data_IF_911576521401
#
_entry.id   IF_911576521401
#
_cell.length_a   1.000
_cell.length_b   1.000
_cell.length_c   1.000
_cell.angle_alpha   90.00
_cell.angle_beta   90.00
_cell.angle_gamma   90.00
#
_symmetry.space_group_name_H-M   'P 1'
#
loop_
_entity.id
_entity.type
_entity.pdbx_description
1 polymer ?
#
# COMPACT_ATOMS: atom_id res chain seq x y z
N UNK A 1 3.45 1.67 -12.00
CA UNK A 1 3.05 -0.26 -12.35
C UNK A 1 1.70 -0.10 -11.71
N UNK A 2 0.85 -1.16 -12.69
CA UNK A 2 -0.68 -1.12 -12.60
C UNK A 2 -0.70 -1.94 -11.49
N UNK A 3 -2.13 -2.28 -10.76
CA UNK A 3 -2.39 -3.47 -10.21
C UNK A 3 -2.19 -5.04 -11.07
N UNK A 4 -2.67 -4.66 -12.69
CA UNK A 4 -2.69 -5.82 -13.16
C UNK A 4 -1.17 -5.70 -13.53
N UNK A 5 -0.63 -5.45 -13.86
CA UNK A 5 0.83 -5.49 -14.61
C UNK A 5 1.89 -6.03 -13.19
N UNK A 6 1.48 -6.16 -11.86
CA UNK A 6 2.01 -6.15 -10.71
C UNK A 6 1.55 -7.76 -10.11
N UNK A 7 0.39 -8.23 -10.28
CA UNK A 7 -0.32 -9.03 -10.89
C UNK A 7 0.18 -9.90 -11.53
N UNK A 8 0.34 -9.82 -13.04
CA UNK A 8 1.26 -10.46 -14.19
C UNK A 8 2.86 -11.09 -13.31
N UNK A 9 3.48 -10.15 -12.57
CA UNK A 9 4.93 -10.52 -12.85
C UNK A 9 4.42 -11.80 -11.16
N UNK A 10 4.07 -11.47 -10.40
CA UNK A 10 3.50 -12.36 -9.01
C UNK A 10 3.06 -13.52 -10.02
N UNK A 11 2.37 -14.03 -10.64
CA UNK A 11 1.71 -15.28 -11.41
C UNK A 11 2.56 -15.86 -12.05
N UNK A 12 3.70 -15.21 -12.94
CA UNK A 12 4.43 -15.69 -14.02
C UNK A 12 5.71 -16.44 -13.45
N UNK A 13 5.96 -15.63 -12.46
CA UNK A 13 7.35 -15.99 -11.70
C UNK A 13 6.72 -17.18 -10.25
N UNK A 14 5.65 -17.47 -10.09
CA UNK A 14 5.34 -18.36 -9.12
C UNK A 14 5.67 -17.87 -7.13
N UNK A 15 5.30 -16.77 -7.22
CA UNK A 15 5.38 -15.75 -6.07
C UNK A 15 4.62 -15.99 -5.46
N UNK A 16 4.71 -16.25 -4.05
CA UNK A 16 3.78 -16.77 -2.80
C UNK A 16 2.88 -15.62 -3.00
N UNK A 17 1.85 -15.82 -2.22
CA UNK A 17 0.72 -14.73 -2.05
C UNK A 17 1.54 -13.59 -0.36
N UNK A 18 1.66 -14.73 0.74
CA UNK A 18 2.26 -14.23 1.42
C UNK A 18 3.85 -13.34 1.47
N UNK A 19 4.11 -13.61 0.52
CA UNK A 19 5.14 -12.50 0.73
C UNK A 19 5.35 -11.06 1.03
N UNK A 20 6.75 -10.68 2.17
CA UNK A 20 7.14 -9.43 2.43
C UNK A 20 6.78 -8.01 1.16
N UNK A 21 5.93 -7.38 1.50
CA UNK A 21 6.75 -6.17 0.48
C UNK A 21 7.34 -4.69 0.91
N UNK A 22 8.38 -4.56 0.14
CA UNK A 22 9.35 -3.15 0.95
C UNK A 22 8.96 -2.49 -0.50
N UNK A 23 9.49 -1.16 0.36
CA UNK A 23 10.04 -0.27 -0.81
C UNK A 23 11.25 -0.32 -1.07
N UNK A 24 11.41 0.12 -2.12
CA UNK A 24 13.20 1.40 -2.22
C UNK A 24 12.82 2.15 -2.91
N UNK A 25 12.35 3.45 -2.61
CA UNK A 25 12.32 4.40 -2.98
C UNK A 25 13.37 5.47 -3.30
N UNK A 26 14.32 4.35 -3.27
CA UNK A 26 16.02 5.98 -3.21
C UNK A 26 15.61 6.69 -2.49
N UNK A 27 15.03 7.28 -1.34
CA UNK A 27 15.07 8.35 -0.52
C UNK A 27 15.70 7.22 0.64
N UNK A 28 15.50 6.45 0.99
CA UNK A 28 16.15 5.48 1.92
C UNK A 28 17.69 4.69 1.18
N UNK A 29 18.68 4.71 2.36
CA UNK A 29 20.12 3.98 1.50
C UNK A 29 19.49 2.74 1.62
N UNK A 30 18.68 1.63 1.90
CA UNK A 30 17.91 0.29 1.16
C UNK A 30 16.38 0.71 1.90
N UNK A 31 15.99 -0.72 1.14
CA UNK A 31 14.64 -1.12 1.36
C UNK A 31 14.03 -0.83 2.13
N UNK A 32 12.46 -0.33 2.63
CA UNK A 32 12.37 -0.21 3.71
C UNK A 32 10.74 -0.89 3.58
N UNK A 33 10.35 -0.83 5.20
CA UNK A 33 8.97 -0.92 5.58
C UNK A 33 8.17 -0.66 5.01
N UNK A 34 7.21 -1.46 4.35
CA UNK A 34 5.79 -0.53 4.21
C UNK A 34 4.70 -0.76 5.22
N UNK A 35 4.24 0.35 6.33
CA UNK A 35 3.32 0.30 7.30
C UNK A 35 1.51 0.02 6.81
N UNK A 36 1.65 0.54 5.46
CA UNK A 36 0.21 1.00 5.17
C UNK A 36 -0.06 0.99 3.85
N UNK A 37 -1.50 0.97 3.87
CA UNK A 37 -1.64 1.56 1.96
C UNK A 37 -3.43 2.28 2.02
N UNK A 38 -2.89 3.43 1.24
CA UNK A 38 -4.06 4.24 0.77
C UNK A 38 -4.57 4.19 -0.46
N UNK A 39 -5.60 4.01 -0.44
CA UNK A 39 -6.49 4.62 -2.08
C UNK A 39 -7.55 5.20 -2.66
N UNK A 40 -6.74 6.28 -3.30
CA UNK A 40 -7.19 7.54 -4.25
C UNK A 40 -8.38 7.09 -5.05
N UNK A 41 -9.47 6.91 -5.17
CA UNK A 41 -10.34 7.22 -6.29
C UNK A 41 -10.59 7.61 -7.15
N UNK A 42 -10.18 9.32 -6.42
CA UNK A 42 -10.00 10.38 -7.66
C UNK A 42 -8.98 10.32 -9.07
N UNK A 43 -7.62 9.79 -8.07
CA UNK A 43 -6.86 10.03 -9.13
C UNK A 43 -6.56 8.09 -9.25
N UNK A 44 -7.18 6.93 -9.14
CA UNK A 44 -7.33 6.05 -9.42
C UNK A 44 -5.56 5.11 -9.32
N UNK A 45 -5.27 5.61 -7.58
CA UNK A 45 -3.66 5.50 -7.01
C UNK A 45 -3.51 4.15 -6.16
N UNK A 46 -2.92 3.59 -6.00
CA UNK A 46 -2.91 2.59 -4.86
C UNK A 46 -1.41 3.77 -3.97
N UNK A 47 -1.07 3.95 -3.04
CA UNK A 47 -0.37 4.63 -2.52
C UNK A 47 0.15 3.91 -1.02
N UNK A 48 1.61 3.14 -1.32
CA UNK A 48 2.41 2.71 -0.16
C UNK A 48 2.94 3.62 1.16
N UNK A 49 2.71 3.10 2.24
CA UNK A 49 3.29 4.27 2.95
C UNK A 49 4.33 3.30 4.08
N UNK A 50 5.57 4.24 4.61
CA UNK A 50 6.20 3.69 5.64
C UNK A 50 5.38 3.64 6.70
N UNK A 51 5.40 5.02 7.46
CA UNK A 51 4.77 5.40 8.28
C UNK A 51 3.05 5.61 8.26
N UNK A 52 2.11 4.96 8.96
CA UNK A 52 0.67 5.39 9.24
C UNK A 52 0.69 6.65 10.34
N UNK A 53 0.76 7.58 10.06
CA UNK A 53 0.36 8.65 11.23
C UNK A 53 -1.18 9.00 11.02
N UNK A 54 -1.90 8.84 12.60
CA UNK A 54 -3.14 9.34 12.54
C UNK A 54 -3.23 10.50 11.57
N UNK A 55 -2.78 11.71 11.83
CA UNK A 55 -2.45 12.86 11.48
C UNK A 55 -1.90 12.69 9.69
N UNK A 56 -2.34 11.56 8.74
CA UNK A 56 -2.17 11.74 7.38
C UNK A 56 -3.66 11.54 7.18
N UNK A 57 -3.77 13.20 7.39
CA UNK A 57 -5.40 13.41 6.43
C UNK A 57 -4.44 14.39 5.82
N UNK A 58 -5.04 13.45 4.21
CA UNK A 58 -4.58 14.01 2.92
C UNK A 58 -5.35 14.67 2.87
N UNK A 59 -4.44 16.00 2.55
CA UNK A 59 -4.92 17.56 2.19
C UNK A 59 -6.55 17.60 1.43
N UNK A 60 -6.79 16.04 0.99
CA UNK A 60 -8.04 15.87 0.27
C UNK A 60 -8.89 14.71 0.73
N UNK A 61 -10.30 14.93 0.79
CA UNK A 61 -11.63 13.64 1.14
C UNK A 61 -11.29 12.72 0.10
N UNK A 62 -10.13 12.09 -0.65
CA UNK A 62 -10.09 11.46 -1.93
C UNK A 62 -9.09 10.05 -1.68
N UNK A 63 -8.37 10.08 -0.50
CA UNK A 63 -7.60 9.37 -0.19
C UNK A 63 -8.21 8.44 0.74
N UNK A 64 -8.51 6.90 0.97
CA UNK A 64 -8.75 6.67 2.26
C UNK A 64 -7.78 5.28 2.81
N UNK A 65 -7.59 5.05 3.87
CA UNK A 65 -6.53 3.88 4.45
C UNK A 65 -7.34 2.87 4.78
N UNK A 66 -6.93 1.93 4.11
CA UNK A 66 -7.53 0.31 3.80
C UNK A 66 -6.67 -0.42 5.02
N UNK A 67 -5.34 -0.30 5.00
CA UNK A 67 -4.69 -0.99 6.31
C UNK A 67 -3.54 -0.81 6.69
N UNK A 68 -3.01 -0.70 7.88
CA UNK A 68 -1.49 -0.06 8.56
C UNK A 68 -1.68 -1.30 9.67
N UNK A 69 -0.21 -1.41 9.56
CA UNK A 69 0.55 -2.49 10.88
C UNK A 69 0.20 -2.28 11.70
N UNK A 70 -0.46 -2.76 12.52
CA UNK A 70 -1.42 -2.46 14.33
C UNK A 70 -2.89 -1.71 13.83
N UNK A 71 -3.04 -1.39 12.65
CA UNK A 71 -4.42 -0.17 12.96
C UNK A 71 -5.39 -1.01 11.59
N UNK A 72 -6.17 -1.73 12.56
CA UNK A 72 -7.09 -2.31 11.62
C UNK A 72 -8.43 -1.25 11.41
N UNK A 73 -8.38 -1.21 10.24
CA UNK A 73 -9.77 -0.91 9.87
C UNK A 73 -10.25 -1.32 8.67
N UNK A 74 -10.55 -3.20 8.77
CA UNK A 74 -11.66 -3.44 8.15
C UNK A 74 -12.67 -3.12 7.88
N UNK A 75 -13.10 -2.24 6.87
CA UNK A 75 -14.71 -1.73 7.14
C UNK A 75 -14.78 -1.96 5.20
N UNK A 76 -15.46 -3.57 5.30
CA UNK A 76 -16.55 -4.01 6.04
C UNK A 76 -16.32 -6.09 5.53
N UNK A 77 -15.91 -6.60 6.74
CA UNK A 77 -16.01 -7.82 6.50
C UNK A 77 -18.51 -7.94 7.46
N UNK A 78 -18.98 -7.81 6.61
CA UNK A 78 -20.46 -8.27 6.54
C UNK A 78 -21.35 -7.87 5.15
#
# INVERSE_FOLDING_TARGET
MTFEQLNKIIKENNIPENVHLLSDSGWECDATEMDGVYYNKKYNVIVFTQEVSEKYEPENDSYRLFGAKGFIRLTEAK
#
